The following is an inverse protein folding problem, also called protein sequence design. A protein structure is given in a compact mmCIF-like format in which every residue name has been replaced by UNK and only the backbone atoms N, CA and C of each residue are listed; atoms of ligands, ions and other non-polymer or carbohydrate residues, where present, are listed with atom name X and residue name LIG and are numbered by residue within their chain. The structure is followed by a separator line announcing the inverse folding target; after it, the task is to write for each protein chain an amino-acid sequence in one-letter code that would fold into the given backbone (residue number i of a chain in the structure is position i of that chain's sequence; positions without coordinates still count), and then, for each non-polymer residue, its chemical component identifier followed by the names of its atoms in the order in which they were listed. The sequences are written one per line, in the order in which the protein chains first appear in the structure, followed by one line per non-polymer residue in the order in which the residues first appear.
data_IF_066459697930
#
_entry.id   IF_066459697930
#
_cell.length_a   1.000
_cell.length_b   1.000
_cell.length_c   1.000
_cell.angle_alpha   90.00
_cell.angle_beta   90.00
_cell.angle_gamma   90.00
#
_symmetry.space_group_name_H-M   'P 1'
#
loop_
_entity.id
_entity.type
_entity.pdbx_description
1 polymer ?
#
# COMPACT_ATOMS: atom_id res chain seq x y z
N UNK A 1 -0.15 -12.25 23.24
CA UNK A 1 -0.08 -11.23 24.28
C UNK A 1 -0.92 -9.97 23.21
N UNK A 2 -1.50 -9.21 24.17
CA UNK A 2 -2.78 -8.20 23.76
C UNK A 2 -1.82 -7.00 22.83
N UNK A 3 -2.19 -7.22 21.81
CA UNK A 3 -1.31 -6.43 20.36
C UNK A 3 -2.15 -4.98 21.12
N UNK A 4 -1.65 -4.27 21.51
CA UNK A 4 -2.36 -2.90 22.20
C UNK A 4 -2.58 -1.72 21.05
N UNK A 5 -3.89 -1.30 20.55
CA UNK A 5 -4.15 -0.19 19.50
C UNK A 5 -2.80 0.83 19.99
N UNK A 6 -2.04 0.69 20.73
CA UNK A 6 -1.02 1.44 20.92
C UNK A 6 0.02 2.18 19.85
N UNK A 7 0.13 0.25 19.69
CA UNK A 7 0.80 -0.45 17.78
C UNK A 7 0.39 0.27 16.84
N UNK A 8 -0.38 0.51 16.52
CA UNK A 8 -0.89 0.74 15.34
C UNK A 8 -1.01 2.15 14.69
N UNK A 9 -0.65 3.14 15.20
CA UNK A 9 0.07 4.51 14.31
C UNK A 9 1.43 4.36 14.23
N UNK A 10 2.10 3.21 14.48
CA UNK A 10 3.46 2.85 14.59
C UNK A 10 3.94 2.73 13.26
N UNK A 11 4.38 3.35 12.33
CA UNK A 11 5.64 2.66 10.71
C UNK A 11 5.78 1.15 11.50
N UNK A 12 6.94 1.39 12.26
CA UNK A 12 7.62 0.14 12.58
C UNK A 12 6.57 -1.59 13.28
N UNK A 13 5.31 -0.75 13.51
CA UNK A 13 4.45 -1.85 14.01
C UNK A 13 3.76 -2.48 12.35
N UNK A 14 3.25 -1.40 11.73
CA UNK A 14 2.71 -1.65 10.38
C UNK A 14 3.46 -2.51 9.86
N UNK A 15 5.34 -2.38 9.32
CA UNK A 15 5.86 -3.38 8.08
C UNK A 15 6.23 -4.41 9.23
N UNK A 16 6.13 -5.00 10.41
CA UNK A 16 6.31 -6.03 11.04
C UNK A 16 4.98 -7.11 11.50
N UNK A 17 3.98 -6.23 11.15
CA UNK A 17 2.81 -6.29 11.73
C UNK A 17 2.41 -7.92 10.85
N UNK A 18 2.28 -9.18 11.64
CA UNK A 18 1.44 -10.41 10.56
C UNK A 18 -0.03 -9.95 10.50
N UNK A 19 -0.68 -10.92 9.74
CA UNK A 19 -1.85 -10.98 9.80
C UNK A 19 -2.89 -10.88 10.87
N UNK A 20 -2.03 -11.74 12.16
CA UNK A 20 -3.25 -11.98 12.57
C UNK A 20 -3.00 -10.65 13.95
N UNK A 21 -2.00 -10.01 13.73
CA UNK A 21 -1.76 -8.69 14.07
C UNK A 21 -2.73 -7.28 13.84
N UNK A 22 -2.72 -7.50 12.60
CA UNK A 22 -3.44 -6.42 11.85
C UNK A 22 -5.30 -6.91 11.85
N UNK A 23 -5.56 -7.87 11.82
CA UNK A 23 -7.18 -8.56 12.08
C UNK A 23 -7.31 -8.17 13.38
N UNK A 24 -6.57 -8.44 15.00
CA UNK A 24 -6.73 -8.46 15.78
C UNK A 24 -6.93 -6.66 16.00
N UNK A 25 -5.90 -5.71 15.63
CA UNK A 25 -6.28 -4.50 15.83
C UNK A 25 -7.42 -3.79 14.78
N UNK A 26 -8.13 -4.31 13.77
CA UNK A 26 -9.15 -4.31 13.06
C UNK A 26 -9.84 -4.67 13.94
N UNK A 27 -10.36 -5.60 14.18
CA UNK A 27 -11.35 -6.31 14.78
C UNK A 27 -11.66 -5.54 16.19
N UNK A 28 -10.73 -4.94 16.87
CA UNK A 28 -10.65 -3.63 17.96
C UNK A 28 -11.25 -2.43 17.48
N UNK A 29 -11.45 -1.96 16.48
CA UNK A 29 -12.14 -1.06 15.47
C UNK A 29 -11.24 -0.25 15.60
N UNK A 30 -9.84 -0.57 15.17
CA UNK A 30 -8.23 0.44 14.63
C UNK A 30 -9.25 0.53 12.99
N UNK A 31 -8.91 2.40 12.78
CA UNK A 31 -9.14 2.78 11.99
C UNK A 31 -8.33 2.41 10.75
N UNK A 32 -8.56 1.69 9.69
CA UNK A 32 -8.06 1.32 8.18
C UNK A 32 -7.43 2.64 8.01
N UNK A 33 -7.59 3.61 7.78
CA UNK A 33 -7.12 5.27 7.08
C UNK A 33 -6.56 6.06 8.07
N UNK A 34 -6.23 5.38 9.25
CA UNK A 34 -5.14 6.03 10.41
C UNK A 34 -4.31 6.87 9.33
N UNK A 35 -3.60 8.39 8.97
CA UNK A 35 -2.70 8.72 9.13
C UNK A 35 -1.80 8.84 10.16
N UNK A 36 -0.79 8.05 10.02
CA UNK A 36 0.56 8.04 10.91
C UNK A 36 2.13 8.82 10.75
N UNK A 37 3.05 8.44 10.74
CA UNK A 37 4.11 10.01 10.45
C UNK A 37 4.59 9.93 8.60
N UNK A 38 4.53 11.28 8.61
CA UNK A 38 4.47 11.58 6.82
C UNK A 38 3.30 11.66 5.78
N UNK A 39 2.30 11.34 6.74
CA UNK A 39 0.68 11.49 6.35
C UNK A 39 0.11 10.09 5.78
N UNK A 40 0.99 9.15 6.06
CA UNK A 40 0.97 7.41 5.28
C UNK A 40 -0.24 6.98 5.67
N UNK A 41 -0.91 5.88 5.39
CA UNK A 41 -1.76 5.21 5.82
C UNK A 41 -1.52 3.79 6.05
N UNK A 42 -2.12 2.73 7.08
CA UNK A 42 -1.62 1.42 7.12
C UNK A 42 -1.17 0.72 5.34
N UNK A 43 -2.01 0.79 4.75
CA UNK A 43 -1.76 0.48 3.39
C UNK A 43 -0.66 0.96 2.51
N UNK A 44 -0.28 2.07 2.90
CA UNK A 44 1.07 2.60 2.09
C UNK A 44 2.11 1.65 3.37
N UNK A 45 2.02 1.26 4.09
CA UNK A 45 3.22 0.67 4.64
C UNK A 45 3.35 -0.98 4.63
N UNK A 46 2.17 -1.82 4.83
CA UNK A 46 1.93 -3.28 4.73
C UNK A 46 2.93 -3.85 3.83
N UNK A 47 3.80 -4.56 3.47
CA UNK A 47 4.43 -5.19 2.36
C UNK A 47 4.12 -6.73 2.32
N UNK A 48 2.90 -6.92 3.03
CA UNK A 48 2.58 -8.07 2.36
C UNK A 48 0.95 -8.36 1.40
N UNK A 49 1.03 -9.02 0.80
CA UNK A 49 -0.46 -9.48 -0.05
C UNK A 49 -1.88 -9.95 1.11
N UNK A 50 -1.48 -10.81 2.24
CA UNK A 50 -2.37 -10.85 3.19
C UNK A 50 -2.62 -9.12 3.89
N UNK A 51 -1.66 -8.81 4.29
CA UNK A 51 -1.49 -7.76 5.20
C UNK A 51 -2.66 -6.38 4.41
N UNK A 52 -2.46 -6.48 2.92
CA UNK A 52 -2.83 -5.59 1.76
C UNK A 52 -4.43 -6.06 1.60
N UNK A 53 -4.79 -6.82 1.61
CA UNK A 53 -5.74 -8.23 1.32
C UNK A 53 -6.80 -7.40 2.82
N UNK A 54 -6.29 -7.55 3.97
CA UNK A 54 -7.29 -7.27 5.55
C UNK A 54 -7.60 -6.05 5.48
N UNK A 55 -6.56 -5.11 4.87
CA UNK A 55 -7.07 -3.59 5.16
C UNK A 55 -7.96 -2.91 3.81
N UNK A 56 -7.73 -3.45 2.69
CA UNK A 56 -9.25 -3.55 1.80
C UNK A 56 -10.11 -3.73 2.30
N UNK A 57 -10.31 -5.06 2.75
CA UNK A 57 -11.48 -5.36 3.00
C UNK A 57 -12.30 -5.08 4.13
N UNK A 58 -11.38 -4.03 5.12
CA UNK A 58 -11.23 -3.38 6.09
C UNK A 58 -11.93 -1.81 5.77
N UNK A 59 -11.68 -1.80 4.62
CA UNK A 59 -12.39 -0.13 4.15
C UNK A 59 -11.08 0.94 3.70
N UNK A 60 -9.85 0.57 3.54
CA UNK A 60 -8.37 1.36 3.25
C UNK A 60 -8.90 1.58 2.35
N UNK A 61 -8.69 3.21 2.31
CA UNK A 61 -8.82 3.81 0.82
C UNK A 61 -7.49 3.82 0.14
N UNK A 62 -7.78 2.78 -1.23
CA UNK A 62 -6.48 2.56 -2.02
C UNK A 62 -5.75 3.65 -2.72
N UNK A 63 -6.55 4.83 -2.94
CA UNK A 63 -6.47 6.31 -3.41
C UNK A 63 -5.76 7.50 -2.31
N UNK A 64 -5.43 7.08 -1.16
CA UNK A 64 -5.06 7.87 0.35
C UNK A 64 -3.61 8.46 -0.40
N UNK A 65 -3.98 9.53 -0.33
CA UNK A 65 -2.46 10.55 -0.11
C UNK A 65 -1.65 10.97 1.35
N UNK A 66 -0.50 10.28 1.02
CA UNK A 66 0.71 10.78 2.27
C UNK A 66 0.83 12.28 1.50
N UNK A 67 1.72 12.93 2.88
CA UNK A 67 2.54 14.18 2.47
C UNK A 67 3.13 14.50 1.32
N UNK A 68 3.43 13.74 0.57
CA UNK A 68 4.37 14.04 -0.35
C UNK A 68 3.16 13.64 -2.03
N UNK A 69 2.02 13.41 -1.72
CA UNK A 69 1.22 12.68 -2.64
C UNK A 69 1.04 11.59 -3.23
N UNK A 70 1.89 10.76 -2.69
CA UNK A 70 2.09 9.22 -3.30
C UNK A 70 0.72 8.71 -2.84
N UNK A 71 0.52 7.51 -3.64
CA UNK A 71 -0.87 6.58 -3.50
C UNK A 71 -0.10 5.26 -2.29
N UNK A 72 -0.62 4.52 -1.92
CA UNK A 72 -0.45 3.33 -1.49
C UNK A 72 0.05 2.13 -3.23
N UNK A 73 -0.66 2.64 -4.18
CA UNK A 73 0.19 2.32 -5.63
C UNK A 73 1.51 2.60 -5.88
N UNK A 74 1.90 3.98 -5.22
CA UNK A 74 3.32 4.73 -5.21
C UNK A 74 3.89 3.95 -4.46
N UNK A 75 3.62 3.43 -3.02
CA UNK A 75 4.54 3.12 -2.19
C UNK A 75 5.24 1.27 -2.81
N UNK A 76 3.94 0.89 -3.11
CA UNK A 76 4.11 -1.16 -3.74
C UNK A 76 4.92 -0.52 -5.13
N UNK A 77 4.87 0.42 -5.78
CA UNK A 77 5.70 0.35 -7.30
C UNK A 77 7.38 0.93 -6.81
N UNK A 78 7.47 1.37 -6.21
CA UNK A 78 8.82 1.75 -5.08
C UNK A 78 9.93 0.72 -4.40
N UNK A 79 8.63 -0.45 -3.66
CA UNK A 79 8.95 -1.35 -3.01
C UNK A 79 9.34 -2.35 -4.15
N UNK A 80 11.18 -2.74 -3.58
CA UNK A 80 11.88 -3.57 -4.60
C UNK A 80 11.27 -4.90 -4.11
N UNK A 81 10.39 -5.09 -2.87
CA UNK A 81 10.12 -6.70 -2.60
C UNK A 81 8.40 -6.86 -2.87
N UNK A 82 8.22 -5.66 -3.42
CA UNK A 82 6.98 -5.82 -3.24
C UNK A 82 6.44 -6.83 -4.54
N UNK A 83 5.24 -7.76 -4.48
CA UNK A 83 4.74 -8.93 -5.16
C UNK A 83 3.72 -8.61 -6.36
N UNK A 84 3.55 -8.74 -7.49
CA UNK A 84 2.54 -8.37 -8.52
C UNK A 84 1.14 -8.38 -7.94
N UNK A 85 0.85 -9.76 -7.40
CA UNK A 85 -0.56 -9.63 -6.68
C UNK A 85 -0.50 -8.47 -5.56
N UNK A 86 0.30 -8.08 -5.12
CA UNK A 86 0.13 -7.20 -3.97
C UNK A 86 -0.58 -5.88 -5.01
N UNK A 87 0.13 -5.31 -6.15
CA UNK A 87 -0.33 -4.58 -6.94
C UNK A 87 -1.71 -4.88 -8.04
N UNK A 88 -2.06 -6.10 -7.98
CA UNK A 88 -3.41 -6.64 -8.21
C UNK A 88 -4.27 -6.23 -7.85
N UNK A 89 -4.28 -6.46 -6.37
CA UNK A 89 -5.05 -6.14 -5.05
C UNK A 89 -5.51 -4.59 -5.13
N UNK A 90 -4.48 -3.82 -4.95
CA UNK A 90 -4.74 -2.53 -5.00
C UNK A 90 -5.25 -2.07 -5.98
N UNK A 91 -5.03 -2.34 -7.57
CA UNK A 91 -5.79 -1.79 -8.70
C UNK A 91 -7.09 -2.52 -8.54
N UNK A 92 -7.27 -4.30 -8.27
CA UNK A 92 -8.60 -4.69 -8.17
C UNK A 92 -9.97 -3.97 -7.09
N UNK A 93 -9.19 -3.27 -6.00
CA UNK A 93 -9.63 -2.53 -5.12
C UNK A 93 -10.06 -1.16 -5.82
N UNK A 94 -9.22 -0.49 -6.99
CA UNK A 94 -9.54 1.50 -7.87
C UNK A 94 -8.60 1.77 -7.31
N UNK A 95 -7.13 1.68 -6.80
CA UNK A 95 -5.83 2.46 -7.17
C UNK A 95 -5.91 2.85 -8.63
N UNK A 96 -5.86 4.49 -8.55
CA UNK A 96 -5.96 4.98 -9.62
C UNK A 96 -4.60 4.82 -10.13
N UNK A 97 -3.82 3.98 -11.05
CA UNK A 97 -2.45 3.56 -11.54
C UNK A 97 -1.49 4.73 -12.30
N UNK A 98 -2.85 6.12 -12.27
CA UNK A 98 -2.54 7.33 -13.15
C UNK A 98 -2.39 8.27 -12.04
N UNK A 99 -2.65 7.95 -10.68
CA UNK A 99 -2.34 9.31 -9.74
C UNK A 99 -0.96 9.44 -10.05
N UNK A 100 -0.90 11.02 -10.21
CA UNK A 100 0.57 11.54 -10.06
C UNK A 100 0.98 12.16 -8.69
N UNK A 101 1.72 11.92 -8.16
CA UNK A 101 2.37 12.40 -6.52
C UNK A 101 2.92 13.98 -7.34
N UNK A 102 3.03 14.35 -6.13
CA UNK A 102 4.08 16.03 -6.14
C UNK A 102 4.43 16.55 -7.42
N UNK A 103 5.76 15.07 -7.20
CA UNK A 103 6.56 15.52 -8.33
C UNK A 103 6.07 15.23 -9.66
N UNK A 104 5.06 14.49 -9.89
CA UNK A 104 4.40 14.72 -11.13
C UNK A 104 4.47 13.00 -11.60
N UNK A 105 4.94 12.34 -10.87
CA UNK A 105 5.44 10.83 -11.35
C UNK A 105 4.27 10.45 -10.34
N UNK A 106 4.42 8.87 -11.92
CA UNK A 106 3.28 8.20 -11.37
C UNK A 106 3.51 6.94 -10.89
N UNK A 107 2.66 5.57 -10.55
CA UNK A 107 3.41 4.80 -9.52
C UNK A 107 4.51 3.74 -10.34
N UNK A 108 4.23 3.74 -11.84
CA UNK A 108 5.57 3.30 -12.94
C UNK A 108 6.67 4.25 -13.31
N UNK A 109 6.38 5.25 -12.99
CA UNK A 109 7.83 6.14 -12.83
C UNK A 109 8.45 5.64 -11.80
N UNK A 110 8.06 5.17 -10.57
CA UNK A 110 8.89 4.76 -9.41
C UNK A 110 9.36 3.39 -9.72
N UNK A 111 9.12 2.64 -10.53
CA UNK A 111 9.52 1.43 -10.64
C UNK A 111 10.83 1.33 -11.07
N UNK A 112 11.82 0.63 -10.05
CA UNK A 112 13.00 0.41 -10.48
C UNK A 112 13.43 -0.47 -11.06
N UNK A 113 14.61 -0.42 -12.20
CA UNK A 113 14.63 -1.60 -12.67
C UNK A 113 15.64 -3.11 -12.47
N UNK A 114 15.52 -3.55 -10.81
CA UNK A 114 15.53 -4.45 -10.43
C UNK A 114 14.49 -4.85 -9.72
N UNK A 115 13.44 -4.30 -9.94
CA UNK A 115 12.20 -4.54 -9.49
C UNK A 115 11.57 -5.73 -9.80
N UNK A 116 10.78 -6.27 -8.87
CA UNK A 116 10.00 -7.97 -9.39
C UNK A 116 8.91 -7.87 -9.86
N UNK A 117 8.34 -6.46 -10.57
CA UNK A 117 7.12 -6.45 -11.11
C UNK A 117 7.93 -6.34 -12.63
N UNK A 118 9.09 -6.16 -13.00
CA UNK A 118 9.67 -6.06 -14.48
C UNK A 118 9.13 -7.06 -15.49
N UNK A 119 8.71 -7.26 -16.08
CA UNK A 119 8.00 -8.26 -17.11
C UNK A 119 7.09 -8.77 -16.79
N UNK A 120 6.01 -8.31 -15.80
CA UNK A 120 4.64 -8.94 -15.46
C UNK A 120 3.95 -8.44 -15.88
N UNK A 121 2.65 -8.59 -16.48
CA UNK A 121 1.40 -8.26 -16.37
C UNK A 121 0.88 -7.13 -15.73
N UNK A 122 1.30 -6.67 -14.19
CA UNK A 122 0.77 -5.68 -13.72
C UNK A 122 1.61 -4.82 -13.83
N UNK A 123 3.23 -5.02 -14.82
CA UNK A 123 4.31 -4.11 -15.08
C UNK A 123 3.65 -3.04 -16.37
N UNK A 124 3.32 -3.81 -17.50
CA UNK A 124 2.81 -3.72 -18.35
C UNK A 124 1.73 -2.98 -18.29
N UNK A 125 0.81 -3.11 -17.60
CA UNK A 125 -0.67 -2.80 -17.19
C UNK A 125 -0.22 -1.36 -16.61
N UNK A 126 0.50 -1.06 -16.03
CA UNK A 126 0.78 0.56 -15.03
C UNK A 126 1.59 1.43 -15.97
N UNK A 127 2.57 0.56 -17.37
CA UNK A 127 3.31 1.55 -18.10
C UNK A 127 2.05 1.72 -19.44
N UNK A 128 0.92 0.56 -19.62
CA UNK A 128 -0.23 1.46 -20.76
C UNK A 128 -1.07 2.19 -20.12
N UNK A 129 -1.42 2.56 -18.78
CA UNK A 129 -2.39 3.26 -18.10
C UNK A 129 -1.92 4.68 -18.14
N UNK A 130 -0.44 5.02 -19.00
CA UNK A 130 -0.28 6.29 -19.11
C UNK A 130 -1.23 7.31 -20.11
N UNK A 131 -2.03 6.91 -20.78
CA UNK A 131 -2.56 7.58 -22.20
C UNK A 131 -4.11 7.64 -22.15
#
# INVERSE_FOLDING_TARGET
MSVSLSGWKSRDFLESASPDDLEQCLSEGADPNVRIEDGETPLHVVGTREGVELLLDAGADPNARDETGQTPLHAAARDSECTPEEVELLLDAGADPNARDEEGQTPWDLIEDDSSLKNTDVYWKLNDARF
#
